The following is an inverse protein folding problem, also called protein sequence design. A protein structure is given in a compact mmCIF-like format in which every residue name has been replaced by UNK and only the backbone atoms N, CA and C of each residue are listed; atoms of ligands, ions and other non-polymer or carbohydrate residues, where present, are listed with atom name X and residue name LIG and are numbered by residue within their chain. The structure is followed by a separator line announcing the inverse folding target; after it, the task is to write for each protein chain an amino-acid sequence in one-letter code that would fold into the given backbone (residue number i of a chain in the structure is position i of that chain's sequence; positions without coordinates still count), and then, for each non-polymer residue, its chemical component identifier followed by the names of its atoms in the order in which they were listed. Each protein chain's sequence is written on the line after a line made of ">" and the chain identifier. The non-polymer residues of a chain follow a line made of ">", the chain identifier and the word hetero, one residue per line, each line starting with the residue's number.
data_IF_310644761130
#
_entry.id   IF_310644761130
#
_cell.length_a   1.000
_cell.length_b   1.000
_cell.length_c   1.000
_cell.angle_alpha   90.00
_cell.angle_beta   90.00
_cell.angle_gamma   90.00
#
_symmetry.space_group_name_H-M   'P 1'
#
loop_
_entity.id
_entity.type
_entity.pdbx_description
1 polymer ?
#
# COMPACT_ATOMS: atom_id res chain seq x y z
N UNK A 1 -1.66 8.96 -3.59
CA UNK A 1 -1.94 8.28 -4.44
C UNK A 1 -3.29 7.89 -5.08
N UNK A 2 -3.80 7.90 -6.68
CA UNK A 2 -4.60 7.67 -7.46
C UNK A 2 -5.28 6.26 -7.53
N UNK A 3 -6.18 5.68 -7.31
CA UNK A 3 -6.82 4.96 -7.76
C UNK A 3 -6.01 3.95 -9.00
N UNK A 4 -6.19 4.86 -10.41
CA UNK A 4 -5.59 4.50 -11.53
C UNK A 4 -4.74 4.08 -11.17
N UNK A 5 -3.57 5.36 -11.36
CA UNK A 5 -2.11 5.33 -10.74
C UNK A 5 -1.38 4.10 -9.84
N UNK A 6 -2.18 3.61 -8.53
CA UNK A 6 -1.97 2.60 -8.34
C UNK A 6 -2.28 1.48 -8.92
N UNK A 7 -3.09 0.74 -10.03
CA UNK A 7 -3.33 -0.04 -10.23
C UNK A 7 -2.18 -0.37 -11.47
N UNK A 8 -1.90 0.93 -12.63
CA UNK A 8 -0.71 0.95 -13.14
C UNK A 8 0.44 0.26 -12.58
N UNK A 9 1.13 0.80 -11.30
CA UNK A 9 2.17 0.33 -10.77
C UNK A 9 2.09 -0.62 -10.16
N UNK A 10 1.02 -1.28 -9.78
CA UNK A 10 1.20 -2.79 -9.31
C UNK A 10 0.65 -3.95 -10.13
N UNK A 11 0.40 -3.16 -11.60
CA UNK A 11 -0.04 -4.40 -12.41
C UNK A 11 -1.51 -5.16 -12.38
N UNK A 12 -2.26 -3.86 -11.47
CA UNK A 12 -3.77 -4.64 -10.89
C UNK A 12 -4.60 -4.27 -11.90
N UNK A 13 -6.12 -4.89 -12.05
CA UNK A 13 -6.82 -4.47 -12.97
C UNK A 13 -8.08 -3.85 -11.77
N UNK A 14 -8.73 -2.61 -12.36
CA UNK A 14 -9.24 -1.93 -11.18
C UNK A 14 -10.33 -2.46 -10.47
N UNK A 15 -10.79 -3.34 -10.86
CA UNK A 15 -11.77 -4.35 -9.57
C UNK A 15 -10.69 -4.81 -8.66
N UNK A 16 -9.49 -5.35 -8.34
CA UNK A 16 -8.62 -5.33 -8.03
C UNK A 16 -8.20 -4.80 -7.19
N UNK A 17 -7.83 -3.46 -7.88
CA UNK A 17 -7.56 -2.40 -6.90
C UNK A 17 -8.38 -1.83 -5.70
N UNK A 18 -9.71 -2.05 -6.86
CA UNK A 18 -10.61 -1.63 -5.46
C UNK A 18 -10.92 -2.47 -3.88
N UNK A 19 -10.76 -3.52 -4.63
CA UNK A 19 -10.62 -4.92 -3.35
C UNK A 19 -9.71 -4.07 -2.27
N UNK A 20 -8.47 -4.39 -3.10
CA UNK A 20 -7.02 -4.14 -2.22
C UNK A 20 -7.32 -2.95 -1.37
N UNK A 21 -7.86 -1.89 -1.68
CA UNK A 21 -7.88 -0.77 -1.05
C UNK A 21 -9.04 -0.84 -0.27
N UNK A 22 -10.22 -1.54 -0.17
CA UNK A 22 -10.86 -1.67 0.97
C UNK A 22 -10.54 -2.36 2.10
N UNK A 23 -9.63 -3.29 1.48
CA UNK A 23 -9.12 -4.14 2.81
C UNK A 23 -8.10 -3.40 3.43
N UNK A 24 -7.43 -2.50 2.87
CA UNK A 24 -6.46 -1.60 3.03
C UNK A 24 -7.14 -1.01 4.21
N UNK A 25 -8.17 -0.53 4.31
CA UNK A 25 -9.33 0.37 4.55
C UNK A 25 -9.66 -0.45 5.87
N UNK A 26 -10.01 -1.11 5.66
CA UNK A 26 -11.18 -2.30 6.58
C UNK A 26 -9.72 -2.73 7.92
N UNK A 27 -8.67 -2.94 7.22
CA UNK A 27 -7.35 -3.29 8.34
C UNK A 27 -6.85 -1.93 8.90
N UNK A 28 -7.34 -0.34 8.65
CA UNK A 28 -7.06 0.62 9.24
C UNK A 28 -5.48 1.43 9.18
N UNK A 29 -5.22 0.53 7.74
CA UNK A 29 -3.61 0.85 7.17
C UNK A 29 -3.48 1.78 6.22
N UNK A 30 -4.26 2.19 5.43
CA UNK A 30 -4.75 3.73 4.75
C UNK A 30 -5.97 4.12 5.09
N UNK A 31 -6.09 5.60 4.56
CA UNK A 31 -6.81 6.52 4.53
C UNK A 31 -7.25 7.02 2.96
N UNK A 32 -8.45 7.54 2.63
CA UNK A 32 -8.43 8.06 1.58
C UNK A 32 -9.10 9.42 1.88
N UNK A 33 -8.81 10.37 0.74
CA UNK A 33 -9.32 11.70 0.72
C UNK A 33 -9.57 11.93 -1.16
N UNK A 34 -10.25 12.49 -1.04
CA UNK A 34 -10.13 13.55 -2.69
C UNK A 34 -9.13 13.63 -3.17
N UNK A 35 -8.23 13.88 -2.87
CA UNK A 35 -6.37 13.76 -3.17
C UNK A 35 -6.06 12.26 -3.84
N UNK A 36 -6.54 11.34 -3.17
CA UNK A 36 -6.05 9.98 -3.04
C UNK A 36 -6.22 8.89 -1.78
N UNK A 37 -4.92 8.25 -2.02
CA UNK A 37 -5.06 7.15 -0.64
C UNK A 37 -3.48 7.77 -0.04
N UNK A 38 -3.69 7.50 1.22
CA UNK A 38 -2.11 7.59 1.87
C UNK A 38 -2.28 6.86 3.41
N UNK A 39 -1.08 6.66 4.00
CA UNK A 39 -0.91 5.70 5.06
C UNK A 39 -1.62 6.14 6.54
N UNK A 40 -2.33 5.67 6.97
CA UNK A 40 -2.87 6.08 8.46
C UNK A 40 -1.06 5.59 9.35
N UNK A 41 -1.16 6.45 10.30
CA UNK A 41 0.43 5.99 11.79
C UNK A 41 0.34 4.65 11.70
N UNK A 42 -0.45 3.97 11.62
CA UNK A 42 -0.61 2.45 11.64
C UNK A 42 0.19 1.51 10.40
N UNK A 43 -0.44 2.30 9.55
CA UNK A 43 0.14 1.86 8.04
C UNK A 43 1.80 2.26 7.80
N UNK A 44 2.16 3.81 8.42
CA UNK A 44 3.24 4.09 8.22
C UNK A 44 4.31 3.11 9.21
N UNK A 45 4.08 2.88 10.60
CA UNK A 45 4.54 2.02 11.62
C UNK A 45 4.81 0.46 10.68
N UNK A 46 4.24 -0.05 10.13
CA UNK A 46 3.92 -1.44 9.96
C UNK A 46 5.02 -1.32 8.36
N UNK A 47 4.91 -0.31 7.87
CA UNK A 47 5.95 -0.38 6.40
C UNK A 47 7.17 0.30 6.53
N UNK A 48 7.50 0.58 7.97
CA UNK A 48 8.92 1.04 8.42
C UNK A 48 9.25 -0.19 9.17
N UNK A 49 8.69 -1.24 10.27
CA UNK A 49 8.84 -2.57 9.78
C UNK A 49 8.89 -3.64 9.29
N UNK A 50 8.60 -3.44 7.72
CA UNK A 50 8.92 -3.88 6.59
C UNK A 50 10.48 -3.43 5.99
N UNK A 51 10.44 -2.46 5.81
CA UNK A 51 11.44 -1.34 5.40
C UNK A 51 12.94 -1.94 5.93
N UNK A 52 12.50 -2.10 7.84
CA UNK A 52 13.49 -2.46 8.37
C UNK A 52 14.00 -3.96 8.47
N UNK A 53 13.09 -4.87 7.86
CA UNK A 53 13.13 -6.17 8.05
C UNK A 53 13.75 -7.02 6.58
N UNK A 54 12.94 -6.66 5.74
CA UNK A 54 13.41 -6.99 4.58
C UNK A 54 14.40 -7.13 3.76
N UNK A 55 14.81 -6.36 4.34
CA UNK A 55 16.67 -6.34 3.38
C UNK A 55 17.88 -6.97 4.84
N UNK A 56 16.81 -7.46 5.63
CA UNK A 56 18.06 -8.33 6.74
C UNK A 56 17.20 -9.79 6.31
N UNK A 57 16.27 -9.93 5.98
CA UNK A 57 16.12 -11.34 5.43
C UNK A 57 16.15 -11.47 4.14
N UNK A 58 16.01 -10.65 2.72
CA UNK A 58 16.18 -11.27 1.90
C UNK A 58 17.31 -9.82 0.80
N UNK A 59 18.13 -10.37 0.25
CA UNK A 59 18.75 -9.40 -0.86
C UNK A 59 18.19 -8.99 -1.68
N UNK A 60 17.50 -8.02 -1.88
CA UNK A 60 16.78 -7.28 -2.81
C UNK A 60 18.07 -7.03 -3.87
N UNK A 61 17.70 -7.56 -4.96
CA UNK A 61 18.34 -7.60 -6.27
C UNK A 61 18.31 -6.08 -6.69
N UNK A 62 19.49 -5.35 -7.23
CA UNK A 62 19.68 -4.18 -8.14
C UNK A 62 18.92 -4.13 -9.36
#
# INVERSE_FOLDING_TARGET
>A
MSRAILGKEIHLGEGAVKTLISHLKEAKMIDSTRSGNFLTEKGKKFTSQLQNIIPRECKIGK
#
